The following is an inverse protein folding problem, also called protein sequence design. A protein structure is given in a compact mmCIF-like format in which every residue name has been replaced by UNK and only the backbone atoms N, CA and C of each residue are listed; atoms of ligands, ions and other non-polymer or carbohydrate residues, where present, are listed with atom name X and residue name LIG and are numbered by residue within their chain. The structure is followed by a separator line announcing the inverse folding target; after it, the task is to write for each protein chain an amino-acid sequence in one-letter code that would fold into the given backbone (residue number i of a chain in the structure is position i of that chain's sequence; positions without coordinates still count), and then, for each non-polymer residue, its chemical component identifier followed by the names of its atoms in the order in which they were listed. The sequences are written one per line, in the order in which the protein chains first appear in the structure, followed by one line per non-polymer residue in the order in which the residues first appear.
data_IF_461569419204
#
_entry.id   IF_461569419204
#
_cell.length_a   1.000
_cell.length_b   1.000
_cell.length_c   1.000
_cell.angle_alpha   90.00
_cell.angle_beta   90.00
_cell.angle_gamma   90.00
#
_symmetry.space_group_name_H-M   'P 1'
#
loop_
_entity.id
_entity.type
_entity.pdbx_description
1 polymer ?
#
# COMPACT_ATOMS: atom_id res chain seq x y z
N UNK A 1 -19.36 14.98 1.80
CA UNK A 1 -19.79 14.44 0.98
C UNK A 1 -20.70 13.37 0.60
N UNK A 2 -21.19 13.60 -0.36
CA UNK A 2 -22.74 12.24 -0.06
C UNK A 2 -22.43 11.66 -1.60
N UNK A 3 -22.14 10.05 -1.12
CA UNK A 3 -22.32 9.21 -2.36
C UNK A 3 -23.62 8.69 -2.56
N UNK A 4 -23.73 8.90 -3.52
CA UNK A 4 -25.24 7.98 -4.11
C UNK A 4 -25.15 7.20 -5.14
N UNK A 5 -25.80 5.98 -4.74
CA UNK A 5 -26.02 4.77 -5.75
C UNK A 5 -26.61 4.64 -6.79
N UNK A 6 -26.65 4.18 -7.87
CA UNK A 6 -27.69 3.89 -9.44
C UNK A 6 -26.88 2.67 -10.47
N UNK A 7 -27.65 1.57 -10.33
CA UNK A 7 -27.04 0.49 -11.06
C UNK A 7 -27.16 1.00 -12.93
N UNK A 8 -25.96 0.78 -14.01
CA UNK A 8 -26.36 0.72 -15.39
C UNK A 8 -26.88 -0.05 -16.12
N UNK A 9 -27.63 0.22 -16.65
CA UNK A 9 -28.70 -0.62 -17.54
C UNK A 9 -27.81 -1.38 -18.74
N UNK A 10 -28.56 -2.34 -19.58
CA UNK A 10 -28.84 -3.37 -20.33
C UNK A 10 -27.77 -3.21 -21.80
N UNK A 11 -27.03 -1.92 -22.03
CA UNK A 11 -26.14 -1.65 -23.36
C UNK A 11 -24.50 -1.69 -23.04
N UNK A 12 -24.34 -2.07 -22.08
CA UNK A 12 -22.64 -2.23 -22.31
C UNK A 12 -22.67 -3.11 -21.43
N UNK A 13 -23.17 -3.89 -21.95
CA UNK A 13 -22.92 -5.96 -21.51
C UNK A 13 -21.85 -6.28 -21.85
N UNK A 14 -21.68 -5.90 -23.51
CA UNK A 14 -20.37 -6.33 -24.43
C UNK A 14 -19.48 -5.80 -24.46
N UNK A 15 -18.90 -5.20 -23.80
CA UNK A 15 -17.63 -4.82 -23.15
C UNK A 15 -16.82 -5.69 -22.13
N UNK A 16 -17.90 -5.65 -20.86
CA UNK A 16 -17.48 -6.68 -19.68
C UNK A 16 -17.37 -7.87 -19.98
N UNK A 17 -18.29 -8.64 -20.78
CA UNK A 17 -17.95 -9.85 -21.09
C UNK A 17 -16.85 -10.61 -21.54
N UNK A 18 -16.28 -9.76 -22.16
CA UNK A 18 -14.91 -10.20 -22.94
C UNK A 18 -13.47 -10.09 -22.21
N UNK A 19 -14.22 -9.54 -21.46
CA UNK A 19 -12.67 -9.23 -20.13
C UNK A 19 -13.12 -10.28 -18.98
N UNK A 20 -14.52 -10.71 -18.86
CA UNK A 20 -14.66 -11.60 -17.71
C UNK A 20 -14.39 -12.96 -18.61
N UNK A 21 -14.38 -13.11 -19.50
CA UNK A 21 -14.57 -14.68 -20.57
C UNK A 21 -12.83 -15.29 -20.99
N UNK A 22 -11.61 -14.16 -21.09
CA UNK A 22 -10.48 -14.59 -21.32
C UNK A 22 -9.87 -14.88 -20.26
N UNK A 23 -10.35 -14.34 -18.69
CA UNK A 23 -9.51 -14.14 -17.55
C UNK A 23 -9.95 -15.33 -16.30
N UNK A 24 -10.85 -16.26 -16.60
CA UNK A 24 -11.11 -17.30 -15.69
C UNK A 24 -9.81 -18.23 -14.95
N UNK A 25 -8.60 -17.62 -14.81
CA UNK A 25 -7.67 -18.45 -14.19
C UNK A 25 -6.51 -17.16 -13.54
N UNK A 26 -7.16 -15.75 -13.31
CA UNK A 26 -6.14 -15.04 -12.41
C UNK A 26 -7.20 -14.24 -11.35
N UNK A 27 -7.06 -14.36 -10.29
CA UNK A 27 -7.57 -13.72 -9.36
C UNK A 27 -6.03 -12.70 -8.56
N UNK A 28 -6.33 -11.47 -9.02
CA UNK A 28 -5.92 -10.48 -8.52
C UNK A 28 -6.99 -9.71 -7.78
N UNK A 29 -6.93 -9.32 -6.10
CA UNK A 29 -7.60 -8.60 -6.08
C UNK A 29 -7.66 -7.10 -6.36
N UNK A 30 -8.45 -6.96 -7.44
CA UNK A 30 -8.61 -5.59 -8.11
C UNK A 30 -9.63 -4.96 -7.09
N UNK A 31 -9.16 -3.61 -6.48
CA UNK A 31 -10.53 -2.76 -6.09
C UNK A 31 -10.18 -1.71 -7.01
N UNK A 32 -11.67 -1.74 -7.88
CA UNK A 32 -11.52 -0.43 -9.10
C UNK A 32 -12.15 0.49 -8.04
N UNK A 33 -12.48 1.34 -7.99
CA UNK A 33 -13.01 2.82 -7.26
C UNK A 33 -12.99 4.24 -8.70
N UNK A 34 -13.88 4.30 -9.10
CA UNK A 34 -14.29 5.91 -9.77
C UNK A 34 -14.83 6.41 -8.29
N UNK A 35 -14.24 7.62 -7.71
CA UNK A 35 -14.85 9.00 -6.91
C UNK A 35 -16.14 9.50 -7.46
N UNK A 36 -16.93 8.35 -7.51
CA UNK A 36 -18.87 8.23 -7.32
C UNK A 36 -19.91 6.67 -7.21
N UNK A 37 -19.01 6.07 -7.33
CA UNK A 37 -19.54 4.64 -7.45
C UNK A 37 -18.26 3.39 -7.40
N UNK A 38 -18.55 3.30 -6.14
CA UNK A 38 -17.36 2.11 -5.64
C UNK A 38 -18.59 0.79 -6.06
N UNK A 39 -17.42 0.15 -6.63
CA UNK A 39 -17.66 -1.76 -6.93
C UNK A 39 -16.56 -2.59 -6.29
N UNK A 40 -16.67 -3.45 -5.25
CA UNK A 40 -15.70 -4.41 -4.87
C UNK A 40 -16.00 -5.63 -5.84
N UNK A 41 -14.72 -5.87 -6.64
CA UNK A 41 -14.33 -7.58 -7.11
C UNK A 41 -14.00 -7.80 -6.38
N UNK A 42 -14.05 -8.42 -5.28
CA UNK A 42 -13.34 -9.65 -4.74
C UNK A 42 -14.26 -11.12 -5.36
N UNK A 43 -13.16 -11.62 -5.81
CA UNK A 43 -13.82 -13.39 -6.47
C UNK A 43 -14.39 -13.89 -5.31
N UNK A 44 -14.31 -13.92 -4.03
CA UNK A 44 -14.71 -15.10 -2.60
C UNK A 44 -15.93 -13.87 -2.13
N UNK A 45 -16.66 -14.61 -2.01
CA UNK A 45 -18.20 -14.70 -1.62
C UNK A 45 -19.68 -13.34 -2.22
N UNK A 46 -20.51 -13.68 -2.53
CA UNK A 46 -22.09 -12.81 -3.04
C UNK A 46 -22.16 -12.34 -1.16
N UNK A 47 -22.30 -11.25 -1.13
CA UNK A 47 -22.81 -10.63 0.02
C UNK A 47 -23.40 -9.29 -0.69
N UNK A 48 -24.93 -9.16 0.17
CA UNK A 48 -25.70 -7.99 -0.15
C UNK A 48 -26.23 -7.11 0.86
N UNK A 49 -25.85 -5.71 1.66
CA UNK A 49 -26.40 -5.39 2.70
C UNK A 49 -26.23 -4.16 2.67
N UNK A 50 -27.78 -3.24 2.60
CA UNK A 50 -28.25 -2.02 2.74
C UNK A 50 -27.77 -1.16 4.00
N UNK A 51 -26.85 0.04 3.92
CA UNK A 51 -27.09 0.91 4.95
C UNK A 51 -27.73 1.95 4.75
N UNK A 52 -28.21 2.05 6.11
CA UNK A 52 -29.54 3.27 6.51
C UNK A 52 -28.71 4.45 6.75
N UNK A 53 -29.66 5.67 7.16
CA UNK A 53 -29.06 6.35 7.69
C UNK A 53 -28.53 6.80 8.45
N UNK A 54 -27.01 7.84 9.32
CA UNK A 54 -26.82 7.81 10.39
C UNK A 54 -27.76 8.62 11.15
N UNK A 55 -28.50 8.24 12.34
CA UNK A 55 -29.10 9.11 12.97
C UNK A 55 -28.42 10.07 14.13
N UNK A 56 -28.71 11.07 13.61
CA UNK A 56 -28.31 12.85 14.74
C UNK A 56 -27.98 12.56 16.22
N UNK A 57 -26.38 12.53 16.38
CA UNK A 57 -25.91 13.20 17.79
C UNK A 57 -25.65 14.80 17.98
N UNK A 58 -26.48 15.13 18.73
CA UNK A 58 -26.63 16.95 18.44
C UNK A 58 -25.34 17.30 19.41
N UNK A 59 -24.65 18.46 19.50
CA UNK A 59 -23.51 19.10 19.92
C UNK A 59 -22.80 20.59 19.59
N UNK A 60 -24.09 21.51 19.73
CA UNK A 60 -23.68 23.01 19.79
C UNK A 60 -22.27 23.64 18.86
N UNK A 61 -22.40 24.60 18.65
CA UNK A 61 -22.43 25.93 17.85
C UNK A 61 -21.23 26.48 18.90
N UNK A 62 -20.01 27.19 18.60
CA UNK A 62 -19.43 28.70 18.95
C UNK A 62 -19.06 29.28 17.75
N UNK A 63 -19.56 30.44 17.44
CA UNK A 63 -19.39 31.16 16.06
C UNK A 63 -18.48 32.78 17.04
N UNK A 64 -17.55 33.09 16.33
CA UNK A 64 -17.06 34.42 16.38
C UNK A 64 -16.94 35.05 15.33
N UNK A 65 -17.56 36.38 14.91
CA UNK A 65 -17.49 36.96 13.61
C UNK A 65 -16.59 38.03 14.16
N UNK A 66 -15.98 38.44 12.95
CA UNK A 66 -15.41 39.95 12.72
C UNK A 66 -14.83 40.14 11.37
N UNK A 67 -14.82 41.23 10.83
CA UNK A 67 -15.85 42.01 10.35
C UNK A 67 -15.20 42.59 8.98
N UNK A 68 -15.97 43.14 7.99
CA UNK A 68 -15.62 43.44 6.60
C UNK A 68 -15.35 45.21 6.79
N UNK A 69 -14.11 45.28 6.02
CA UNK A 69 -14.04 46.69 5.83
C UNK A 69 -13.21 46.48 3.98
N UNK A 70 -14.19 47.33 2.89
CA UNK A 70 -13.35 47.42 2.18
C UNK A 70 -13.20 48.67 1.59
N UNK A 71 -12.59 48.70 0.82
CA UNK A 71 -11.88 49.91 0.06
C UNK A 71 -11.32 49.10 -0.97
N UNK A 72 -12.16 49.36 -2.24
CA UNK A 72 -11.75 48.90 -4.03
C UNK A 72 -10.55 49.24 -4.45
N UNK A 73 -9.70 48.40 -4.55
CA UNK A 73 -8.81 48.14 -5.92
C UNK A 73 -8.95 46.94 -7.06
N UNK A 74 -9.78 47.08 -8.05
CA UNK A 74 -9.45 46.06 -8.82
C UNK A 74 -7.77 45.42 -9.26
N UNK A 75 -7.46 44.22 -8.79
CA UNK A 75 -5.98 44.08 -9.88
C UNK A 75 -5.91 42.85 -10.43
N UNK A 76 -6.35 43.17 -11.67
CA UNK A 76 -5.87 41.63 -12.97
C UNK A 76 -4.82 41.38 -12.85
N UNK A 77 -4.62 39.96 -12.05
CA UNK A 77 -2.74 39.68 -12.78
C UNK A 77 -3.13 38.58 -13.27
N UNK A 78 -3.08 38.62 -14.54
CA UNK A 78 -2.81 37.89 -15.78
C UNK A 78 -0.88 37.21 -15.21
N UNK A 79 -0.80 36.10 -14.83
CA UNK A 79 0.17 35.03 -14.74
C UNK A 79 0.51 34.37 -15.69
N UNK A 80 1.25 35.07 -16.92
CA UNK A 80 1.70 34.15 -18.29
C UNK A 80 2.87 33.23 -17.75
N UNK A 81 2.57 31.86 -18.15
CA UNK A 81 3.81 30.38 -17.54
C UNK A 81 4.72 31.07 -19.08
N UNK A 82 5.92 31.31 -18.20
CA UNK A 82 7.50 31.21 -18.59
C UNK A 82 7.61 29.34 -17.71
N UNK A 83 8.37 29.24 -19.63
CA UNK A 83 9.38 27.85 -19.52
C UNK A 83 10.41 28.60 -18.87
N UNK A 84 11.03 28.19 -17.79
CA UNK A 84 12.55 28.14 -18.00
C UNK A 84 12.97 27.12 -17.32
N UNK A 85 14.09 26.37 -17.58
CA UNK A 85 14.59 25.52 -16.99
C UNK A 85 15.76 26.05 -16.21
N UNK A 86 16.00 25.62 -15.15
CA UNK A 86 16.85 25.41 -14.16
C UNK A 86 16.96 24.72 -12.88
N UNK A 87 18.28 24.16 -13.12
CA UNK A 87 18.18 23.56 -11.18
C UNK A 87 18.39 24.15 -10.21
N UNK A 88 17.08 24.41 -9.65
CA UNK A 88 17.36 24.62 -7.57
C UNK A 88 17.68 23.69 -6.53
N UNK A 89 18.95 23.30 -6.73
CA UNK A 89 19.63 22.62 -5.93
C UNK A 89 19.52 23.34 -4.34
N UNK A 90 18.33 22.99 -3.35
CA UNK A 90 18.27 23.37 -2.41
C UNK A 90 19.25 22.49 -1.11
N UNK A 91 19.93 23.88 -0.71
CA UNK A 91 20.88 23.92 -0.09
C UNK A 91 20.24 24.09 1.39
N UNK A 92 20.00 22.82 2.12
CA UNK A 92 19.51 23.09 3.41
C UNK A 92 20.52 22.53 3.93
N UNK A 93 21.06 23.55 5.28
CA UNK A 93 21.78 23.59 5.95
C UNK A 93 21.91 22.59 7.26
N UNK A 94 23.04 21.50 7.11
CA UNK A 94 23.19 20.15 8.32
C UNK A 94 22.78 20.58 9.46
N UNK A 95 22.23 19.87 10.15
CA UNK A 95 22.04 19.41 11.60
C UNK A 95 23.52 18.88 12.04
N UNK A 96 23.99 18.73 12.78
CA UNK A 96 25.63 18.37 13.37
C UNK A 96 25.20 17.22 14.61
N UNK A 97 24.22 16.62 14.50
CA UNK A 97 23.93 15.30 15.01
C UNK A 97 24.31 14.39 14.10
N UNK A 98 25.75 13.25 14.27
CA UNK A 98 25.92 12.55 13.69
C UNK A 98 24.56 11.44 13.54
N UNK A 99 24.08 10.66 12.85
CA UNK A 99 24.03 9.28 12.84
C UNK A 99 24.81 8.43 12.05
N UNK A 100 25.55 7.86 13.17
CA UNK A 100 26.08 6.14 12.82
C UNK A 100 25.73 5.52 11.83
N UNK A 101 26.38 5.06 10.88
CA UNK A 101 25.56 4.20 9.75
C UNK A 101 25.11 3.05 10.09
N UNK A 102 23.62 3.27 10.44
CA UNK A 102 22.61 2.27 10.71
C UNK A 102 22.39 0.97 10.28
N UNK A 103 22.95 0.41 10.59
CA UNK A 103 23.05 -1.11 9.76
C UNK A 103 21.96 -2.08 9.80
N UNK A 104 21.81 -2.52 8.45
CA UNK A 104 20.62 -3.74 7.93
C UNK A 104 20.63 -4.31 8.86
N UNK A 105 21.39 -5.58 8.98
CA UNK A 105 21.78 -6.47 9.75
C UNK A 105 20.81 -6.44 11.08
N UNK A 106 20.93 -5.61 11.86
CA UNK A 106 20.18 -5.00 13.49
C UNK A 106 18.70 -4.71 13.02
N UNK A 107 17.73 -4.37 11.78
CA UNK A 107 17.13 -4.49 11.82
C UNK A 107 16.19 -5.06 11.42
N UNK A 108 16.65 -5.63 10.85
CA UNK A 108 15.93 -7.29 10.58
C UNK A 108 15.90 -8.15 11.88
N UNK A 109 17.21 -8.24 12.77
CA UNK A 109 17.16 -8.95 13.75
C UNK A 109 15.97 -8.07 14.74
N UNK A 110 15.86 -6.81 15.13
CA UNK A 110 14.86 -5.93 15.79
C UNK A 110 14.06 -6.50 15.74
N UNK A 111 13.44 -6.67 14.25
CA UNK A 111 12.12 -7.37 13.40
C UNK A 111 11.66 -8.48 14.34
N UNK A 112 12.60 -9.46 14.14
CA UNK A 112 12.58 -10.44 14.60
C UNK A 112 12.61 -10.51 15.83
N UNK A 113 13.03 -10.14 16.57
CA UNK A 113 12.97 -10.15 18.38
C UNK A 113 11.95 -9.35 18.84
N UNK A 114 11.65 -8.44 18.41
CA UNK A 114 10.20 -7.73 18.73
C UNK A 114 8.77 -8.29 18.28
N UNK A 115 8.61 -9.33 17.13
CA UNK A 115 7.72 -10.29 17.03
C UNK A 115 7.80 -11.56 17.99
N UNK A 116 9.08 -11.77 18.42
CA UNK A 116 9.19 -13.19 19.69
C UNK A 116 8.76 -12.80 20.74
N UNK A 117 8.75 -11.23 21.20
CA UNK A 117 8.28 -11.04 22.45
C UNK A 117 6.74 -11.01 22.56
N UNK A 118 6.13 -10.81 21.56
CA UNK A 118 4.50 -11.19 21.80
C UNK A 118 3.83 -12.48 21.40
N UNK A 119 4.67 -13.31 21.16
CA UNK A 119 4.44 -15.06 21.09
C UNK A 119 4.39 -15.63 22.14
N UNK A 120 4.75 -14.71 23.40
CA UNK A 120 5.48 -15.43 24.37
C UNK A 120 4.24 -15.18 25.63
N UNK A 121 3.01 -14.46 26.10
CA UNK A 121 2.21 -14.35 26.76
C UNK A 121 0.74 -15.26 26.77
N UNK A 122 1.06 -16.88 26.05
CA UNK A 122 -0.08 -17.07 26.17
C UNK A 122 0.15 -19.16 26.82
N UNK A 123 0.52 -19.03 28.31
CA UNK A 123 0.93 -20.09 28.74
C UNK A 123 -0.38 -20.89 29.34
N UNK A 124 -0.41 -22.02 29.24
CA UNK A 124 -1.60 -22.83 29.71
C UNK A 124 -3.11 -23.43 29.62
N UNK A 125 -3.14 -24.26 28.63
CA UNK A 125 -4.48 -24.48 28.81
C UNK A 125 -4.15 -25.95 28.00
N UNK A 126 -4.75 -27.08 28.59
CA UNK A 126 -4.36 -28.49 28.92
C UNK A 126 -5.24 -28.96 27.36
N UNK A 127 -4.66 -29.61 26.56
CA UNK A 127 -5.39 -30.93 25.79
C UNK A 127 -6.01 -30.61 24.00
N UNK A 128 -5.77 -30.74 23.22
CA UNK A 128 -5.90 -31.43 22.44
C UNK A 128 -4.88 -31.31 21.35
N UNK A 129 -4.14 -32.84 20.87
CA UNK A 129 -3.21 -33.17 19.91
C UNK A 129 -3.66 -32.61 18.51
N UNK A 130 -3.84 -31.68 18.25
CA UNK A 130 -3.09 -31.21 16.82
C UNK A 130 -1.75 -30.61 16.80
N UNK A 131 -1.29 -31.42 15.82
CA UNK A 131 0.06 -30.81 16.10
C UNK A 131 0.42 -29.23 15.31
N UNK A 132 0.54 -28.46 16.40
CA UNK A 132 0.57 -26.71 15.56
C UNK A 132 1.57 -27.04 14.84
N UNK A 133 1.97 -26.26 13.80
CA UNK A 133 2.87 -26.26 12.52
C UNK A 133 3.59 -25.23 13.22
N UNK A 134 5.10 -25.42 13.53
CA UNK A 134 6.04 -24.06 13.98
C UNK A 134 5.84 -23.08 13.38
N UNK A 135 6.22 -21.83 14.27
CA UNK A 135 6.19 -20.55 13.51
C UNK A 135 7.45 -20.44 12.61
N UNK A 136 7.34 -19.56 11.39
CA UNK A 136 8.13 -19.27 10.24
C UNK A 136 9.63 -18.86 11.10
N UNK A 137 10.72 -19.14 10.28
CA UNK A 137 11.53 -18.67 11.05
C UNK A 137 11.37 -17.32 9.98
N UNK A 138 12.42 -16.36 11.24
CA UNK A 138 11.85 -14.56 10.89
C UNK A 138 12.74 -14.30 9.97
N UNK A 139 14.55 -14.87 9.92
CA UNK A 139 15.29 -14.54 8.50
C UNK A 139 15.11 -16.58 7.93
N UNK A 140 14.54 -16.52 7.15
CA UNK A 140 14.19 -17.71 6.53
C UNK A 140 15.64 -18.11 6.05
N UNK A 141 15.59 -19.72 5.54
CA UNK A 141 17.17 -20.15 4.55
C UNK A 141 16.83 -20.21 3.15
N UNK A 142 15.58 -20.03 2.77
CA UNK A 142 15.12 -19.67 1.49
C UNK A 142 15.28 -17.98 0.41
N UNK A 143 16.15 -17.30 1.44
CA UNK A 143 16.43 -15.89 1.31
C UNK A 143 17.63 -15.86 0.49
N UNK A 144 17.76 -14.68 -0.49
CA UNK A 144 18.54 -15.33 -1.71
C UNK A 144 19.82 -14.30 -1.50
N UNK A 145 19.96 -13.11 -0.98
CA UNK A 145 20.19 -11.86 -0.72
C UNK A 145 20.18 -10.88 -1.64
N UNK A 146 20.91 -10.48 -2.43
CA UNK A 146 21.07 -9.44 -3.53
C UNK A 146 20.56 -10.48 -4.91
N UNK A 147 19.76 -9.83 -5.88
CA UNK A 147 18.70 -10.71 -6.74
C UNK A 147 19.08 -9.82 -8.19
N UNK A 148 18.86 -9.88 -8.88
CA UNK A 148 18.91 -9.95 -10.37
C UNK A 148 17.54 -9.28 -10.59
N UNK A 149 17.34 -8.02 -11.47
CA UNK A 149 16.33 -7.29 -11.68
C UNK A 149 16.01 -7.53 -13.17
N UNK A 150 14.87 -8.33 -13.39
CA UNK A 150 14.78 -8.68 -14.48
C UNK A 150 13.24 -7.92 -14.96
N UNK A 151 14.30 -6.91 -16.24
CA UNK A 151 12.79 -5.70 -16.58
C UNK A 151 11.97 -6.45 -17.67
N UNK A 152 12.39 -7.52 -18.18
CA UNK A 152 11.59 -8.06 -19.50
C UNK A 152 9.86 -8.00 -18.95
N UNK A 153 9.32 -7.37 -19.91
CA UNK A 153 7.50 -7.45 -19.25
C UNK A 153 7.17 -8.80 -20.26
N UNK A 154 6.39 -9.47 -18.71
CA UNK A 154 6.06 -10.64 -19.32
C UNK A 154 4.53 -10.91 -19.62
N UNK A 155 4.25 -12.21 -20.28
CA UNK A 155 2.99 -12.62 -20.80
C UNK A 155 2.42 -12.76 -20.05
N UNK A 156 0.75 -12.06 -19.50
CA UNK A 156 0.05 -12.46 -18.55
C UNK A 156 -0.28 -13.96 -18.78
N UNK A 157 -0.57 -14.68 -19.59
CA UNK A 157 -1.13 -16.02 -19.52
C UNK A 157 0.35 -16.63 -19.42
N UNK A 158 1.79 -16.43 -19.31
CA UNK A 158 2.79 -17.66 -18.78
C UNK A 158 3.22 -17.09 -17.20
N UNK A 159 2.66 -15.95 -16.70
CA UNK A 159 2.54 -15.98 -15.17
C UNK A 159 1.73 -16.62 -14.34
N UNK A 160 0.42 -16.74 -15.07
CA UNK A 160 -0.61 -17.72 -14.51
C UNK A 160 -0.03 -19.30 -14.29
N UNK A 161 0.66 -19.76 -15.41
CA UNK A 161 1.17 -21.10 -15.40
C UNK A 161 2.12 -21.48 -14.82
N UNK A 162 3.28 -20.39 -14.05
CA UNK A 162 4.78 -20.07 -13.38
C UNK A 162 4.03 -20.35 -11.54
N UNK A 163 3.18 -20.20 -11.41
CA UNK A 163 2.51 -19.32 -9.98
C UNK A 163 0.92 -20.10 -9.83
N UNK A 164 0.99 -21.44 -9.95
CA UNK A 164 -0.42 -22.26 -10.08
C UNK A 164 -0.59 -22.44 -8.22
N UNK A 165 0.39 -21.88 -7.38
CA UNK A 165 0.49 -21.91 -5.69
C UNK A 165 -0.30 -20.54 -5.69
N UNK A 166 -0.51 -19.40 -5.95
CA UNK A 166 -0.98 -18.48 -6.09
C UNK A 166 -2.86 -18.58 -5.76
N UNK A 167 -3.10 -17.62 -5.20
CA UNK A 167 -4.43 -17.57 -4.44
C UNK A 167 -5.08 -16.18 -4.47
N UNK A 168 -5.62 -15.63 -4.92
CA UNK A 168 -6.15 -14.47 -5.01
C UNK A 168 -4.89 -13.00 -4.79
N UNK A 169 -4.43 -13.30 -5.40
CA UNK A 169 -2.83 -12.10 -5.45
C UNK A 169 -2.34 -12.43 -3.80
N UNK A 170 -2.45 -13.67 -3.57
CA UNK A 170 -1.87 -14.18 -2.24
C UNK A 170 -1.07 -15.57 -2.11
N UNK A 171 -0.49 -15.84 -0.87
CA UNK A 171 0.08 -16.92 -0.86
C UNK A 171 0.46 -16.98 0.58
N UNK A 172 0.41 -17.94 1.85
CA UNK A 172 1.30 -18.22 2.75
C UNK A 172 1.81 -19.65 2.55
N UNK A 173 2.57 -19.96 3.85
CA UNK A 173 3.45 -21.46 3.59
C UNK A 173 2.90 -22.25 4.47
N UNK A 174 3.07 -23.15 4.17
CA UNK A 174 2.18 -24.64 4.67
C UNK A 174 3.23 -25.41 5.43
N UNK A 175 3.99 -25.39 5.53
CA UNK A 175 5.31 -25.97 6.58
C UNK A 175 5.55 -25.03 7.65
N UNK A 176 5.12 -23.84 7.96
CA UNK A 176 5.44 -23.19 9.08
C UNK A 176 4.07 -22.22 9.28
N UNK A 177 3.96 -21.80 10.46
CA UNK A 177 3.18 -20.84 10.93
C UNK A 177 3.56 -19.44 10.65
N UNK A 178 3.12 -18.59 9.40
CA UNK A 178 3.54 -17.31 9.24
C UNK A 178 3.46 -16.04 10.64
N UNK A 179 4.35 -15.40 10.70
CA UNK A 179 4.69 -14.68 11.56
C UNK A 179 4.19 -12.89 11.75
N UNK A 180 3.18 -12.87 10.34
CA UNK A 180 2.30 -12.00 10.05
C UNK A 180 1.34 -12.26 8.61
N UNK A 181 0.38 -11.69 8.84
CA UNK A 181 -0.72 -11.59 7.42
C UNK A 181 -0.74 -10.36 6.77
N UNK A 182 -0.27 -9.79 5.68
CA UNK A 182 0.57 -8.45 5.39
C UNK A 182 -0.18 -8.57 3.97
N UNK A 183 -0.77 -7.24 4.02
CA UNK A 183 -2.05 -6.82 2.76
C UNK A 183 -1.01 -6.03 2.02
N UNK A 184 -0.40 -6.26 0.83
CA UNK A 184 0.68 -5.52 -0.04
C UNK A 184 -0.26 -4.55 -1.14
N UNK A 185 -0.18 -3.26 -0.50
CA UNK A 185 -1.35 -2.40 -1.41
C UNK A 185 -0.52 -1.58 -1.99
N UNK A 186 -1.26 -1.59 -3.59
CA UNK A 186 -0.27 -1.23 -5.13
C UNK A 186 -1.35 -0.08 -5.44
N UNK A 187 -1.41 0.69 -5.17
CA UNK A 187 -2.14 1.78 -5.84
C UNK A 187 -1.73 2.43 -7.32
N UNK A 188 -2.92 1.81 -8.48
CA UNK A 188 -2.82 1.79 -10.03
C UNK A 188 -3.33 2.79 -10.41
N UNK A 189 -2.72 3.08 -11.84
CA UNK A 189 -3.66 3.40 -12.65
C UNK A 189 -3.04 3.74 -14.46
N UNK A 190 -3.09 3.04 -15.36
CA UNK A 190 -2.74 3.09 -16.39
C UNK A 190 -0.66 2.57 -16.95
N UNK A 191 -0.74 1.57 -15.94
CA UNK A 191 0.52 1.03 -15.42
C UNK A 191 1.16 -0.38 -15.44
N UNK A 192 0.53 -0.83 -17.00
CA UNK A 192 0.17 -2.30 -17.24
C UNK A 192 1.49 -2.79 -17.39
N UNK A 193 2.54 -2.61 -17.65
CA UNK A 193 4.03 -3.32 -18.09
C UNK A 193 4.57 -3.40 -16.65
N UNK A 194 4.41 -2.09 -15.84
CA UNK A 194 5.24 -2.26 -14.60
C UNK A 194 4.79 -2.92 -13.41
N UNK A 195 2.96 -2.96 -13.89
CA UNK A 195 2.50 -4.07 -12.60
C UNK A 195 2.53 -5.74 -13.21
N UNK A 196 2.93 -5.90 -14.61
CA UNK A 196 3.39 -6.89 -14.84
C UNK A 196 4.80 -7.41 -14.78
N UNK A 197 6.11 -6.50 -14.60
CA UNK A 197 6.80 -6.71 -14.05
C UNK A 197 7.52 -6.78 -12.67
N UNK A 198 6.76 -6.07 -11.95
CA UNK A 198 6.21 -6.11 -10.19
C UNK A 198 5.98 -7.25 -9.77
N UNK A 199 4.65 -8.36 -10.30
CA UNK A 199 3.97 -9.16 -10.24
C UNK A 199 5.17 -10.38 -10.43
N UNK A 200 5.18 -10.41 -11.64
CA UNK A 200 6.65 -11.54 -11.95
C UNK A 200 7.75 -11.18 -10.71
N UNK A 201 8.03 -10.19 -9.87
CA UNK A 201 9.21 -10.01 -9.32
C UNK A 201 9.28 -10.32 -7.79
N UNK A 202 7.57 -9.69 -7.54
CA UNK A 202 7.78 -9.92 -5.91
C UNK A 202 7.04 -10.86 -5.33
N UNK A 203 6.40 -11.54 -6.21
CA UNK A 203 5.54 -13.30 -5.71
C UNK A 203 6.89 -13.79 -5.18
N UNK A 204 8.04 -14.22 -5.90
CA UNK A 204 8.86 -14.73 -5.09
C UNK A 204 9.74 -14.41 -4.49
N UNK A 205 9.80 -13.24 -4.33
CA UNK A 205 10.12 -12.87 -3.40
C UNK A 205 10.01 -12.89 -2.25
N UNK A 206 8.26 -12.35 -1.92
CA UNK A 206 7.46 -12.34 -0.94
C UNK A 206 7.00 -14.20 0.15
N UNK A 207 7.31 -14.71 -1.22
CA UNK A 207 7.35 -16.46 -0.78
C UNK A 207 8.95 -17.12 -0.32
N UNK A 208 9.91 -16.51 -0.55
CA UNK A 208 11.05 -16.74 0.00
C UNK A 208 11.62 -16.10 1.55
N UNK A 209 10.41 -14.87 1.72
CA UNK A 209 9.92 -14.47 3.09
C UNK A 209 9.27 -14.77 4.31
N UNK A 210 8.32 -16.14 3.50
CA UNK A 210 7.58 -17.24 3.99
C UNK A 210 6.50 -16.34 5.15
N UNK A 211 6.08 -15.36 4.49
CA UNK A 211 5.02 -14.78 4.64
C UNK A 211 3.53 -15.19 4.33
N UNK A 212 2.85 -14.86 4.92
CA UNK A 212 1.38 -14.85 4.88
C UNK A 212 0.51 -13.35 4.01
N UNK A 213 1.24 -13.30 2.94
CA UNK A 213 0.68 -11.81 1.92
C UNK A 213 -0.50 -12.12 1.05
N UNK A 214 -0.91 -11.07 0.73
CA UNK A 214 -2.11 -10.66 -0.53
C UNK A 214 -1.52 -9.51 -1.32
N UNK A 215 -1.23 -9.20 -2.33
CA UNK A 215 -1.27 -8.34 -3.14
C UNK A 215 -2.46 -7.63 -3.73
N UNK A 216 -2.88 -6.41 -3.61
CA UNK A 216 -4.08 -5.34 -3.56
C UNK A 216 -3.86 -4.43 -4.71
N UNK A 217 -4.28 -4.90 -5.91
CA UNK A 217 -4.43 -3.59 -7.10
C UNK A 217 -5.27 -3.10 -6.71
N UNK A 218 -5.09 -1.24 -6.55
CA UNK A 218 -6.48 -0.48 -6.16
C UNK A 218 -6.06 0.19 -7.34
N UNK A 219 -6.95 0.15 -8.06
CA UNK A 219 -7.17 0.66 -9.62
C UNK A 219 -7.92 2.42 -9.66
N UNK A 220 -7.33 3.42 -9.43
CA UNK A 220 -8.35 4.64 -9.74
C UNK A 220 -9.10 4.82 -11.42
N UNK A 221 -10.51 4.68 -10.90
CA UNK A 221 -10.83 4.98 -12.28
C UNK A 221 -10.70 6.40 -12.58
N UNK A 222 -10.65 6.18 -14.02
CA UNK A 222 -10.54 7.87 -14.76
C UNK A 222 -12.05 8.35 -14.96
N UNK A 223 -12.04 9.19 -14.74
CA UNK A 223 -11.38 10.52 -15.77
C UNK A 223 -10.49 11.44 -14.14
N UNK A 224 -10.51 10.98 -13.20
CA UNK A 224 -9.85 12.24 -12.15
C UNK A 224 -8.68 12.22 -12.42
N UNK A 225 -7.85 13.28 -11.22
CA UNK A 225 -6.47 13.16 -11.27
C UNK A 225 -6.17 12.05 -10.70
N UNK A 226 -4.96 11.68 -10.82
CA UNK A 226 -4.57 10.00 -9.57
C UNK A 226 -3.98 10.99 -8.47
N UNK A 227 -4.90 10.38 -7.42
CA UNK A 227 -4.76 10.41 -5.75
C UNK A 227 -4.08 9.37 -5.38
N UNK A 228 -2.84 9.00 -5.23
CA UNK A 228 -2.16 8.13 -4.45
C UNK A 228 -2.38 7.11 -3.27
N UNK A 229 -2.51 8.71 -2.13
CA UNK A 229 -2.90 8.32 -1.10
C UNK A 229 -4.14 8.12 -0.33
N UNK A 230 -5.35 8.80 -1.14
CA UNK A 230 -6.69 8.15 -1.38
C UNK A 230 -6.83 6.51 -1.81
N UNK A 231 -6.50 6.20 -2.65
CA UNK A 231 -5.92 4.78 -2.66
C UNK A 231 -5.90 4.34 -1.83
N UNK A 232 -4.39 4.11 -0.84
CA UNK A 232 -3.89 3.84 -0.28
C UNK A 232 -4.92 3.44 0.92
N UNK A 233 -5.20 4.75 1.36
CA UNK A 233 -6.45 4.97 2.73
C UNK A 233 -8.01 4.01 2.43
N UNK A 234 -7.93 4.10 0.87
CA UNK A 234 -9.56 3.45 0.76
C UNK A 234 -9.43 1.65 0.41
N UNK A 235 -8.35 1.44 0.22
CA UNK A 235 -7.76 0.11 0.20
C UNK A 235 -7.50 -0.60 2.29
N UNK A 236 -6.97 0.19 2.42
CA UNK A 236 -7.00 -0.30 4.06
C UNK A 236 -7.96 -0.26 4.72
N UNK A 237 -9.55 0.92 4.14
CA UNK A 237 -10.42 0.77 4.94
C UNK A 237 -11.07 -0.35 3.94
N UNK A 238 -10.92 -1.08 2.93
CA UNK A 238 -11.77 -1.94 2.72
C UNK A 238 -10.96 -3.24 2.42
N UNK A 239 -9.76 -3.59 2.94
CA UNK A 239 -9.06 -4.79 3.32
C UNK A 239 -9.04 -4.97 4.26
N UNK A 240 -9.56 -4.26 5.64
CA UNK A 240 -9.47 -4.48 6.80
C UNK A 240 -10.85 -5.02 7.38
N UNK A 241 -12.15 -4.63 6.39
CA UNK A 241 -13.24 -5.29 6.49
C UNK A 241 -13.50 -6.57 6.24
N UNK A 242 -12.20 -6.90 5.26
CA UNK A 242 -12.55 -8.48 4.84
C UNK A 242 -11.39 -9.55 5.19
N UNK A 243 -10.54 -8.90 5.64
CA UNK A 243 -9.31 -10.00 5.68
C UNK A 243 -8.87 -9.42 7.35
N UNK A 244 -8.21 -10.51 8.01
CA UNK A 244 -7.62 -10.37 9.13
C UNK A 244 -6.15 -10.18 8.89
N UNK A 245 -5.86 -8.68 8.71
CA UNK A 245 -4.20 -8.42 8.62
C UNK A 245 -3.63 -7.54 9.49
N UNK A 246 -2.35 -8.30 10.10
CA UNK A 246 -1.41 -7.46 11.25
C UNK A 246 -0.53 -6.52 10.57
N UNK A 247 -0.27 -6.50 9.28
CA UNK A 247 0.58 -5.61 8.42
C UNK A 247 -0.11 -5.05 7.00
N UNK A 248 0.19 -3.55 6.66
CA UNK A 248 0.12 -3.09 5.42
C UNK A 248 1.66 -2.39 5.17
N UNK A 249 1.99 -2.66 3.86
CA UNK A 249 2.49 -2.23 2.93
C UNK A 249 1.97 -1.51 1.88
N UNK A 250 2.29 -0.26 2.05
CA UNK A 250 1.57 0.59 0.96
C UNK A 250 3.20 0.50 -0.18
N UNK A 251 3.01 0.44 -1.12
CA UNK A 251 4.01 0.27 -2.38
C UNK A 251 4.06 0.58 -3.72
N UNK A 252 4.94 1.66 -4.10
CA UNK A 252 5.10 1.66 -5.98
C UNK A 252 4.67 0.77 -6.60
N UNK A 253 3.92 0.46 -7.54
CA UNK A 253 3.91 -0.24 -8.95
C UNK A 253 5.70 -0.42 -9.36
N UNK A 254 6.14 0.74 -9.18
CA UNK A 254 7.81 1.10 -10.33
C UNK A 254 8.93 0.50 -9.65
N UNK A 255 8.44 0.41 -8.50
CA UNK A 255 9.59 -0.13 -7.19
C UNK A 255 9.90 -1.89 -7.05
N UNK A 256 11.16 -2.00 -7.24
CA UNK A 256 11.15 -3.64 -7.39
C UNK A 256 12.18 -3.96 -6.03
N UNK A 257 12.67 -4.74 -5.48
CA UNK A 257 13.31 -5.15 -4.63
C UNK A 257 14.18 -5.66 -4.78
N UNK A 258 15.50 -5.12 -4.58
CA UNK A 258 16.78 -5.95 -4.71
C UNK A 258 17.41 -6.45 -4.19
N UNK A 259 16.81 -6.62 -2.70
CA UNK A 259 18.10 -7.50 -1.36
C UNK A 259 16.66 -7.98 -0.68
N UNK A 260 16.12 -9.67 -0.81
CA UNK A 260 15.20 -10.06 -0.18
C UNK A 260 15.67 -10.46 1.38
N UNK A 261 16.51 -9.79 1.60
CA UNK A 261 16.84 -9.26 2.98
C UNK A 261 15.91 -8.44 4.03
N UNK A 262 16.07 -7.60 3.20
CA UNK A 262 14.74 -6.11 3.20
C UNK A 262 13.58 -7.23 3.70
N UNK A 263 12.89 -7.46 4.74
CA UNK A 263 11.90 -8.45 5.25
C UNK A 263 10.66 -7.62 4.85
N UNK A 264 9.45 -7.87 4.17
CA UNK A 264 8.21 -7.14 4.14
C UNK A 264 7.27 -7.37 4.96
N UNK A 265 7.41 -7.07 6.49
CA UNK A 265 6.90 -7.15 7.42
C UNK A 265 6.76 -5.80 8.08
N UNK A 266 5.90 -5.69 9.25
CA UNK A 266 5.77 -4.57 9.80
C UNK A 266 6.74 -4.74 11.66
N UNK A 267 7.48 -3.51 11.71
CA UNK A 267 8.03 -3.60 12.91
C UNK A 267 7.47 -3.07 14.38
N UNK A 268 8.39 -2.98 15.62
CA UNK A 268 7.15 -1.79 16.60
C UNK A 268 6.82 -0.45 15.50
N UNK A 269 7.71 0.50 15.05
CA UNK A 269 7.72 1.24 14.62
C UNK A 269 7.29 1.06 13.07
N UNK A 270 6.65 2.49 12.58
CA UNK A 270 6.69 2.74 10.57
C UNK A 270 7.29 2.34 10.34
N UNK A 271 7.93 1.70 9.10
CA UNK A 271 9.20 0.83 8.13
C UNK A 271 9.03 1.61 7.00
N UNK A 272 10.07 2.70 6.96
CA UNK A 272 10.55 2.91 5.14
C UNK A 272 11.63 2.14 4.64
N UNK A 273 11.01 0.98 3.86
CA UNK A 273 11.56 0.01 3.25
C UNK A 273 12.12 0.34 1.41
N UNK A 274 11.73 1.57 1.19
CA UNK A 274 12.62 2.40 0.28
C UNK A 274 13.93 2.94 0.09
N UNK A 275 14.80 2.92 1.53
CA UNK A 275 15.88 4.25 1.79
C UNK A 275 16.88 3.85 0.59
N UNK A 276 17.05 2.96 0.23
CA UNK A 276 18.45 2.87 -0.83
C UNK A 276 17.56 2.85 -2.19
N UNK A 277 17.85 4.05 -3.18
CA UNK A 277 16.71 3.39 -4.65
C UNK A 277 17.94 3.94 -5.49
N UNK A 278 18.03 3.19 -6.67
CA UNK A 278 18.92 2.90 -7.54
C UNK A 278 18.55 4.55 -8.21
N UNK A 279 17.84 5.52 -8.47
CA UNK A 279 16.90 6.53 -8.86
C UNK A 279 17.93 7.69 -8.33
N UNK A 280 18.16 7.50 -7.13
CA UNK A 280 18.68 8.49 -6.48
C UNK A 280 20.22 7.83 -5.48
N UNK A 281 20.66 7.17 -6.69
CA UNK A 281 22.41 6.63 -6.00
C UNK A 281 22.46 5.97 -5.10
N UNK A 282 21.23 4.90 -4.63
CA UNK A 282 21.14 4.20 -3.27
C UNK A 282 21.27 5.45 -2.43
N UNK A 283 21.45 6.77 -2.21
CA UNK A 283 21.31 7.55 -0.93
C UNK A 283 19.86 7.93 -0.69
N UNK A 284 19.33 7.80 0.24
CA UNK A 284 18.11 8.75 0.79
C UNK A 284 18.29 10.17 0.39
N UNK A 285 17.14 10.61 -0.17
CA UNK A 285 17.59 11.96 -0.69
C UNK A 285 17.83 13.29 0.24
N UNK A 286 16.79 12.90 1.67
CA UNK A 286 16.33 13.68 2.71
C UNK A 286 15.86 12.72 3.82
N UNK A 287 16.43 13.17 4.72
CA UNK A 287 15.97 12.44 6.11
C UNK A 287 14.03 12.06 6.27
N UNK A 288 13.56 13.14 6.05
CA UNK A 288 12.35 13.25 6.39
C UNK A 288 11.65 11.64 4.98
N UNK A 289 12.08 11.52 4.18
CA UNK A 289 11.43 10.94 3.04
C UNK A 289 10.69 9.58 3.66
N UNK A 290 9.13 9.66 3.32
CA UNK A 290 8.67 8.70 3.83
C UNK A 290 7.96 7.90 2.67
N UNK A 291 8.50 8.02 1.60
CA UNK A 291 7.36 7.51 0.36
C UNK A 291 8.05 6.06 -0.73
N UNK A 292 8.10 5.75 -1.92
CA UNK A 292 8.45 4.82 -2.67
C UNK A 292 7.60 3.14 -1.79
N UNK A 293 8.37 2.43 -0.77
CA UNK A 293 7.69 1.55 -0.01
C UNK A 293 7.31 1.71 1.43
N UNK A 294 6.41 1.47 2.12
CA UNK A 294 6.60 1.58 3.49
C UNK A 294 5.42 0.53 4.24
N UNK A 295 5.89 0.28 6.05
CA UNK A 295 5.43 -0.46 6.45
C UNK A 295 4.74 0.05 7.67
N UNK A 296 3.49 -0.04 8.01
CA UNK A 296 2.58 0.12 8.94
C UNK A 296 2.01 -0.87 9.46
N UNK A 297 1.29 -0.72 11.23
CA UNK A 297 0.74 -2.00 11.66
C UNK A 297 -0.98 -1.44 11.18
N UNK A 298 -2.21 -2.06 10.97
CA UNK A 298 -3.39 -1.06 11.30
C UNK A 298 -4.11 -0.29 11.93
N UNK A 299 -3.29 -0.74 13.36
CA UNK A 299 -2.85 0.48 14.98
C UNK A 299 -2.55 1.70 14.44
N UNK A 300 -0.48 1.31 13.91
CA UNK A 300 -0.49 2.84 13.50
C UNK A 300 -0.75 3.81 12.56
N UNK A 301 -1.51 3.15 11.53
CA UNK A 301 -2.32 3.50 10.13
C UNK A 301 -3.30 4.75 11.05
N UNK A 302 -4.01 4.16 11.88
CA UNK A 302 -5.12 4.39 12.27
C UNK A 302 -4.96 5.77 13.76
N UNK A 303 -4.06 5.31 13.96
CA UNK A 303 -3.46 6.56 14.68
C UNK A 303 -3.19 7.63 14.24
N UNK A 304 -2.38 8.06 13.37
CA UNK A 304 -2.22 8.50 12.26
C UNK A 304 -3.11 9.22 11.43
N UNK A 305 -4.34 8.66 12.11
CA UNK A 305 -5.58 9.20 10.90
C UNK A 305 -5.32 9.22 9.25
N UNK A 306 -4.71 7.99 8.87
CA UNK A 306 -3.98 7.54 7.84
C UNK A 306 -3.64 8.53 6.89
N UNK A 307 -3.54 8.17 5.61
CA UNK A 307 -2.90 9.64 4.66
C UNK A 307 -3.88 10.75 4.73
N UNK A 308 -3.23 11.73 4.04
CA UNK A 308 -3.82 12.85 3.77
C UNK A 308 -4.73 12.72 2.24
N UNK A 309 -5.99 13.10 2.09
CA UNK A 309 -7.07 12.67 1.14
C UNK A 309 -6.97 14.06 -0.49
N UNK A 310 -6.12 15.05 0.59
CA UNK A 310 -5.96 16.04 -0.69
C UNK A 310 -5.03 15.93 -1.83
N UNK A 311 -3.99 15.13 -1.48
CA UNK A 311 -2.93 15.29 -2.53
C UNK A 311 -3.39 14.74 -4.08
N UNK A 312 -3.43 15.71 -4.99
CA UNK A 312 -3.93 15.36 -6.65
C UNK A 312 -2.83 15.17 -7.10
N UNK A 313 -2.09 14.22 -7.81
CA UNK A 313 -1.24 14.31 -8.21
C UNK A 313 0.31 14.20 -8.07
N UNK A 314 1.15 14.35 -8.18
CA UNK A 314 2.59 14.28 -7.90
C UNK A 314 3.33 14.54 -6.86
N UNK A 315 3.49 14.31 -5.51
CA UNK A 315 4.11 15.02 -4.13
C UNK A 315 3.38 15.37 -3.13
N UNK A 316 4.05 14.99 -2.69
CA UNK A 316 4.12 15.88 -0.64
C UNK A 316 3.08 14.64 -0.21
N UNK A 317 2.50 14.12 -0.44
CA UNK A 317 1.45 12.82 0.51
C UNK A 317 2.31 12.10 1.13
N UNK A 318 3.42 11.96 0.71
CA UNK A 318 4.52 11.29 1.81
C UNK A 318 5.23 11.93 2.99
N UNK A 319 5.65 12.98 2.49
CA UNK A 319 5.74 14.27 3.26
C UNK A 319 5.25 14.36 4.30
N UNK A 320 3.64 14.09 3.84
CA UNK A 320 2.26 14.55 5.21
C UNK A 320 2.51 13.53 6.15
N UNK A 321 2.46 12.55 5.37
CA UNK A 321 2.71 10.67 6.70
C UNK A 321 3.93 11.33 7.39
N UNK A 322 4.85 11.32 6.74
CA UNK A 322 5.75 11.61 7.89
C UNK A 322 5.48 11.98 8.92
N UNK A 323 5.10 13.09 9.07
CA UNK A 323 5.05 14.58 9.66
C UNK A 323 3.69 13.91 11.01
N UNK A 324 2.46 12.91 10.11
CA UNK A 324 1.84 12.70 11.38
C UNK A 324 2.62 11.55 12.39
#
# INVERSE_FOLDING_TARGET
MRCSVRFLGRRQRRLLLAILLMQLAFIVSVLRYSCLKTTIISSDTNHTFALGPPESAAGTDHYTEVGQLGTGVDITTTLTKTRESDEERAVVTDDPSGSLPYNDTTINEDICDSLQATARDGNSAKGNTTRSLPSCRCRPETLKGTLFIDMVVPRWSTMTQQHPELSGGGWRPTDCQPRQRVAVIVPYRDREQHLGIFLKHMHPVLQRQLIDYRIFVVEQAAPDVFNKAAMMNVAFTEVSKRYDVDCFIFHDVDMLLENDNNIYQCGIRPRHLATQIDKFDYKLPYHSLFGGVIALTGEAFTAVNGFSNTYFGWGGEDDDMYKR
#
